data_IF_333023684114
#
_entry.id   IF_333023684114
#
_cell.length_a   1.000
_cell.length_b   1.000
_cell.length_c   1.000
_cell.angle_alpha   90.00
_cell.angle_beta   90.00
_cell.angle_gamma   90.00
#
_symmetry.space_group_name_H-M   'P 1'
#
loop_
_entity.id
_entity.type
_entity.pdbx_description
1 polymer ?
#
# COMPACT_ATOMS: atom_id res chain seq x y z
N UNK A 1 -19.56 -17.13 -41.03
CA UNK A 1 -19.31 -18.04 -39.58
C UNK A 1 -20.59 -18.33 -38.51
N UNK A 2 -21.56 -19.64 -39.11
CA UNK A 2 -22.67 -20.19 -38.47
C UNK A 2 -22.74 -20.24 -37.15
N UNK A 3 -24.05 -20.01 -36.30
CA UNK A 3 -23.73 -20.30 -34.66
C UNK A 3 -23.57 -21.55 -34.06
N UNK A 4 -22.69 -22.05 -33.69
CA UNK A 4 -22.33 -23.32 -32.71
C UNK A 4 -22.94 -23.49 -31.57
N UNK A 5 -23.47 -24.36 -31.89
CA UNK A 5 -24.73 -24.42 -30.99
C UNK A 5 -24.12 -25.85 -29.83
N UNK A 6 -23.25 -25.18 -28.41
CA UNK A 6 -22.74 -27.19 -27.85
C UNK A 6 -23.72 -27.24 -26.96
N UNK A 7 -24.12 -28.77 -26.97
CA UNK A 7 -24.34 -29.20 -25.61
C UNK A 7 -23.40 -29.95 -24.94
N UNK A 8 -23.38 -30.02 -23.64
CA UNK A 8 -22.63 -30.58 -22.73
C UNK A 8 -22.76 -30.13 -21.07
N UNK A 9 -22.56 -31.75 -20.29
CA UNK A 9 -22.57 -31.07 -18.93
C UNK A 9 -21.67 -30.48 -18.59
N UNK A 10 -21.59 -29.47 -18.06
CA UNK A 10 -20.26 -28.71 -17.50
C UNK A 10 -20.75 -29.27 -15.98
N UNK A 11 -20.12 -29.98 -15.21
CA UNK A 11 -19.85 -29.66 -13.49
C UNK A 11 -20.82 -28.56 -13.10
N UNK A 12 -21.55 -28.69 -12.61
CA UNK A 12 -22.26 -27.54 -11.40
C UNK A 12 -20.93 -27.15 -11.10
N UNK A 13 -20.38 -25.81 -11.51
CA UNK A 13 -19.44 -25.07 -10.80
C UNK A 13 -19.76 -24.77 -9.10
N UNK A 14 -19.22 -25.47 -8.06
CA UNK A 14 -20.31 -25.39 -6.72
C UNK A 14 -20.20 -24.03 -6.83
N UNK A 15 -21.36 -23.82 -6.27
CA UNK A 15 -22.06 -22.57 -5.78
C UNK A 15 -21.18 -22.25 -4.55
N UNK A 16 -20.47 -21.29 -4.86
CA UNK A 16 -19.50 -21.12 -3.59
C UNK A 16 -20.60 -20.12 -2.49
N UNK A 17 -20.91 -20.81 -1.19
CA UNK A 17 -21.76 -20.21 -0.39
C UNK A 17 -21.54 -18.91 -0.78
N UNK A 18 -22.42 -17.79 -0.80
CA UNK A 18 -22.66 -16.42 -1.08
C UNK A 18 -21.86 -16.18 0.33
N UNK A 19 -20.86 -15.14 0.00
CA UNK A 19 -19.79 -14.74 1.22
C UNK A 19 -20.02 -13.53 1.87
N UNK A 20 -21.38 -13.48 1.57
CA UNK A 20 -22.37 -12.51 2.20
C UNK A 20 -23.29 -12.51 3.40
N UNK A 21 -22.43 -12.78 4.30
CA UNK A 21 -22.56 -12.94 6.09
C UNK A 21 -21.93 -11.48 6.56
N UNK A 22 -22.53 -10.82 6.35
CA UNK A 22 -22.04 -9.29 7.32
C UNK A 22 -21.58 -9.31 8.64
N UNK A 23 -20.34 -9.90 8.80
CA UNK A 23 -19.53 -9.53 10.05
C UNK A 23 -19.78 -8.26 10.82
N UNK A 24 -20.85 -8.32 11.62
CA UNK A 24 -21.64 -7.14 12.86
C UNK A 24 -20.81 -7.57 14.14
N UNK A 25 -19.81 -6.51 14.36
CA UNK A 25 -19.31 -6.71 16.01
C UNK A 25 -19.81 -5.71 16.61
N UNK A 26 -20.36 -6.13 17.46
CA UNK A 26 -20.88 -4.54 18.86
C UNK A 26 -19.72 -3.85 18.79
N UNK A 27 -20.29 -2.65 19.15
CA UNK A 27 -18.89 -1.16 19.47
C UNK A 27 -17.88 -2.27 20.48
N UNK A 28 -17.78 -2.97 21.42
CA UNK A 28 -17.07 -3.52 21.93
C UNK A 28 -16.15 -4.79 21.79
N UNK A 29 -16.84 -5.15 20.67
CA UNK A 29 -15.85 -6.25 19.97
C UNK A 29 -15.18 -5.77 18.94
N UNK A 30 -15.99 -4.69 17.90
CA UNK A 30 -15.12 -4.13 17.09
C UNK A 30 -13.93 -3.30 17.27
N UNK A 31 -13.64 -2.88 18.29
CA UNK A 31 -12.24 -2.53 18.84
C UNK A 31 -11.15 -3.39 18.79
N UNK A 32 -11.50 -4.61 19.13
CA UNK A 32 -10.19 -5.81 19.23
C UNK A 32 -10.22 -5.73 17.83
N UNK A 33 -10.86 -6.46 17.08
CA UNK A 33 -11.17 -6.92 15.47
C UNK A 33 -10.64 -5.41 14.75
N UNK A 34 -10.85 -4.63 14.49
CA UNK A 34 -10.22 -3.60 13.85
C UNK A 34 -8.80 -3.97 14.19
N UNK A 35 -8.40 -3.83 15.39
CA UNK A 35 -6.37 -3.62 15.47
C UNK A 35 -5.92 -5.29 15.07
N UNK A 36 -6.58 -6.58 15.51
CA UNK A 36 -6.40 -7.24 14.66
C UNK A 36 -6.00 -7.19 13.33
N UNK A 37 -7.28 -6.92 12.21
CA UNK A 37 -6.78 -6.33 10.68
C UNK A 37 -6.37 -5.73 10.50
N UNK A 38 -6.09 -4.69 11.44
CA UNK A 38 -5.06 -3.46 11.16
C UNK A 38 -3.49 -3.97 11.25
N UNK A 39 -3.23 -4.89 11.95
CA UNK A 39 -2.01 -5.55 12.24
C UNK A 39 -1.82 -6.53 11.17
N UNK A 40 -2.99 -7.35 11.27
CA UNK A 40 -2.94 -8.18 9.26
C UNK A 40 -2.74 -7.35 8.62
N UNK A 41 -2.89 -6.41 7.96
CA UNK A 41 -2.43 -5.63 7.09
C UNK A 41 -1.41 -4.99 6.91
N UNK A 42 -1.12 -4.66 8.50
CA UNK A 42 0.03 -3.78 8.20
C UNK A 42 1.35 -5.03 8.17
N UNK A 43 1.05 -6.35 8.32
CA UNK A 43 2.31 -7.53 8.79
C UNK A 43 2.42 -7.54 7.06
N UNK A 44 1.07 -7.54 6.09
CA UNK A 44 0.88 -7.91 4.58
C UNK A 44 2.12 -6.28 4.53
N UNK A 45 1.26 -5.40 4.20
CA UNK A 45 1.89 -4.21 3.44
C UNK A 45 3.75 -4.79 3.84
N UNK A 46 4.42 -4.92 5.09
CA UNK A 46 5.37 -4.71 5.19
C UNK A 46 6.18 -5.55 4.57
N UNK A 47 5.80 -7.30 4.49
CA UNK A 47 5.92 -8.05 3.59
C UNK A 47 6.15 -7.75 2.49
N UNK A 48 5.05 -6.88 1.61
CA UNK A 48 5.40 -6.40 0.52
C UNK A 48 6.26 -5.43 0.07
N UNK A 49 6.33 -4.10 0.54
CA UNK A 49 7.52 -3.18 0.94
C UNK A 49 8.90 -4.18 1.35
N UNK A 50 9.26 -5.32 2.10
CA UNK A 50 10.13 -6.27 2.02
C UNK A 50 10.53 -6.95 0.65
N UNK A 51 9.78 -7.26 -0.05
CA UNK A 51 9.62 -8.21 -1.63
C UNK A 51 10.14 -7.33 -2.71
N UNK A 52 9.60 -5.71 -2.56
CA UNK A 52 9.92 -5.23 -2.86
C UNK A 52 11.37 -4.82 -3.18
N UNK A 53 11.92 -3.94 -1.95
CA UNK A 53 13.58 -4.18 -1.72
C UNK A 53 14.45 -5.51 -1.95
N UNK A 54 13.54 -6.53 -2.25
CA UNK A 54 14.43 -7.89 -2.74
C UNK A 54 14.59 -7.91 -4.36
N UNK A 55 13.54 -6.82 -4.79
CA UNK A 55 13.65 -6.78 -6.41
C UNK A 55 12.69 -8.13 -6.60
N UNK A 56 12.18 -8.65 -6.04
CA UNK A 56 10.93 -9.95 -6.49
C UNK A 56 9.43 -9.56 -6.56
N UNK A 57 9.24 -8.11 -7.14
CA UNK A 57 7.91 -7.57 -7.23
C UNK A 57 8.73 -6.10 -8.33
N UNK A 58 7.96 -6.54 -9.24
CA UNK A 58 7.93 -5.26 -10.17
C UNK A 58 7.71 -4.05 -10.10
N UNK A 59 8.76 -3.33 -9.95
CA UNK A 59 8.66 -1.62 -9.68
C UNK A 59 7.04 -0.99 -10.54
N UNK A 60 7.29 -1.40 -11.65
CA UNK A 60 5.97 -0.82 -12.36
C UNK A 60 4.41 -0.89 -11.91
N UNK A 61 4.44 -2.03 -11.18
CA UNK A 61 3.13 -2.53 -10.22
C UNK A 61 2.95 -2.47 -8.88
N UNK A 62 4.00 -2.19 -8.51
CA UNK A 62 3.80 -1.85 -7.33
C UNK A 62 3.88 -0.42 -7.03
N UNK A 63 4.16 0.66 -7.18
CA UNK A 63 4.04 2.00 -7.12
C UNK A 63 2.73 3.09 -7.70
N UNK A 64 1.58 2.74 -7.06
CA UNK A 64 0.69 3.27 -7.57
C UNK A 64 0.49 4.75 -7.75
N UNK A 65 0.31 5.46 -8.63
CA UNK A 65 0.58 7.09 -8.52
C UNK A 65 -1.48 7.61 -8.50
N UNK A 66 -0.89 8.80 -8.59
CA UNK A 66 -2.38 9.63 -7.96
C UNK A 66 -3.55 9.08 -8.46
N UNK A 67 -3.54 9.30 -10.01
CA UNK A 67 -4.46 8.74 -10.80
C UNK A 67 -4.55 7.86 -10.77
N UNK A 68 -3.84 6.49 -10.78
CA UNK A 68 -4.14 5.24 -10.13
C UNK A 68 -4.94 5.16 -9.29
N UNK A 69 -4.72 5.89 -7.46
CA UNK A 69 -5.40 5.91 -6.60
C UNK A 69 -6.67 6.65 -6.53
N UNK A 70 -6.90 8.09 -7.64
CA UNK A 70 -7.96 8.06 -7.59
C UNK A 70 -9.16 7.17 -8.48
N UNK A 71 -8.87 6.63 -9.27
CA UNK A 71 -9.65 5.54 -9.61
C UNK A 71 -10.17 4.56 -8.93
N UNK A 72 -8.64 3.91 -8.01
CA UNK A 72 -9.55 2.92 -6.96
C UNK A 72 -10.22 3.57 -5.62
N UNK A 73 -10.02 5.01 -5.66
CA UNK A 73 -11.14 5.66 -4.94
C UNK A 73 -12.56 5.72 -5.63
N UNK A 74 -12.78 5.81 -6.80
CA UNK A 74 -13.80 6.00 -7.01
C UNK A 74 -14.46 4.42 -7.40
N UNK A 75 -13.61 3.37 -7.33
CA UNK A 75 -14.23 2.01 -7.80
C UNK A 75 -14.69 1.46 -6.51
N UNK A 76 -14.05 1.59 -5.28
CA UNK A 76 -14.06 1.64 -3.82
C UNK A 76 -15.21 2.25 -3.74
N UNK A 77 -15.55 3.80 -3.69
CA UNK A 77 -17.03 4.61 -3.37
C UNK A 77 -18.55 3.82 -3.81
N UNK A 78 -18.28 3.05 -5.68
CA UNK A 78 -19.17 2.80 -6.04
C UNK A 78 -19.73 1.33 -5.43
N UNK A 79 -18.99 1.13 -4.78
CA UNK A 79 -19.03 0.23 -3.52
C UNK A 79 -19.81 0.31 -2.25
N UNK A 80 -19.79 1.24 -1.76
CA UNK A 80 -20.61 1.85 -0.54
C UNK A 80 -19.44 2.40 0.21
N UNK A 81 -20.02 3.34 1.29
CA UNK A 81 -19.52 3.50 2.67
C UNK A 81 -18.08 2.50 3.23
N UNK A 82 -18.83 0.79 3.32
CA UNK A 82 -17.74 0.45 4.12
C UNK A 82 -16.35 -0.15 3.35
N UNK A 83 -16.46 -0.22 2.04
CA UNK A 83 -15.29 -0.13 1.19
C UNK A 83 -14.46 0.61 0.70
N UNK A 84 -15.16 2.44 1.18
CA UNK A 84 -14.99 3.63 0.81
C UNK A 84 -14.04 3.67 2.14
N UNK A 85 -14.35 3.46 3.02
CA UNK A 85 -13.49 3.42 4.91
C UNK A 85 -12.42 2.71 4.68
N UNK A 86 -12.61 0.91 4.44
CA UNK A 86 -11.24 0.25 4.16
C UNK A 86 -10.33 0.70 3.11
N UNK A 87 -11.03 1.23 2.14
CA UNK A 87 -9.41 2.13 1.13
C UNK A 87 -9.22 3.14 2.09
N UNK A 88 -9.61 3.64 2.37
CA UNK A 88 -8.87 5.31 3.60
C UNK A 88 -8.21 4.61 4.79
N UNK A 89 -8.53 3.12 5.28
CA UNK A 89 -7.66 2.85 6.06
C UNK A 89 -6.64 1.81 5.95
N UNK A 90 -6.93 1.73 4.65
CA UNK A 90 -5.15 0.79 3.71
C UNK A 90 -4.66 1.96 3.36
N UNK A 91 -5.18 3.12 2.74
CA UNK A 91 -4.18 4.56 2.75
C UNK A 91 -3.65 4.79 3.77
N UNK A 92 -4.29 5.21 4.66
CA UNK A 92 -3.73 5.85 5.90
C UNK A 92 -2.12 4.59 6.43
N UNK A 93 -3.00 3.31 7.05
CA UNK A 93 -1.84 2.24 7.01
C UNK A 93 -0.58 2.51 6.51
N UNK A 94 -0.95 2.00 5.07
CA UNK A 94 0.22 2.71 4.13
C UNK A 94 1.34 3.72 4.07
N UNK A 95 0.79 5.16 4.68
CA UNK A 95 1.28 6.42 4.59
C UNK A 95 1.87 6.10 6.09
N UNK A 96 1.59 5.29 6.59
CA UNK A 96 2.63 5.53 8.35
C UNK A 96 3.01 4.74 8.21
N UNK A 97 3.41 3.08 7.46
CA UNK A 97 4.38 2.22 7.57
C UNK A 97 5.50 3.21 6.42
N UNK A 98 5.42 3.68 5.31
CA UNK A 98 5.90 4.47 4.76
C UNK A 98 6.94 5.13 5.17
N UNK A 99 5.65 5.81 6.00
CA UNK A 99 6.76 7.51 6.57
C UNK A 99 7.62 6.32 7.72
N UNK A 100 7.30 5.24 8.48
CA UNK A 100 8.53 4.86 9.09
C UNK A 100 9.50 3.99 9.07
N UNK A 101 9.51 4.16 7.52
CA UNK A 101 11.34 4.00 6.66
C UNK A 101 11.97 4.55 6.48
N UNK A 102 13.37 3.94 7.29
CA UNK A 102 14.57 4.79 7.37
C UNK A 102 14.70 5.35 6.26
N UNK A 103 14.38 6.64 5.60
CA UNK A 103 14.23 7.76 4.86
C UNK A 103 14.63 8.49 5.57
N UNK A 104 15.62 9.39 5.56
CA UNK A 104 16.32 10.72 5.80
C UNK A 104 15.01 11.88 5.80
N UNK A 105 14.04 11.79 4.96
CA UNK A 105 12.92 13.21 4.63
C UNK A 105 11.79 12.98 5.32
N UNK A 106 11.52 11.62 5.60
CA UNK A 106 10.15 11.03 6.51
C UNK A 106 10.60 10.85 8.22
N UNK A 107 9.15 10.60 8.69
CA UNK A 107 9.65 10.45 10.00
C UNK A 107 10.69 9.48 10.72
N UNK A 108 10.34 8.28 10.11
CA UNK A 108 11.45 7.57 9.90
C UNK A 108 12.70 7.47 9.91
N UNK A 109 13.45 8.44 9.20
CA UNK A 109 14.56 9.03 8.92
C UNK A 109 15.24 9.77 10.09
N UNK A 110 14.24 10.32 11.30
CA UNK A 110 14.47 10.68 12.10
C UNK A 110 14.92 10.03 13.29
N UNK A 111 13.73 9.16 13.36
CA UNK A 111 14.03 7.94 14.15
C UNK A 111 15.20 6.83 13.92
N UNK A 112 15.93 6.79 12.72
CA UNK A 112 17.24 6.36 12.27
C UNK A 112 18.08 7.22 12.90
N UNK A 113 18.50 8.51 13.02
CA UNK A 113 19.16 9.45 13.51
C UNK A 113 19.31 8.98 14.71
N UNK A 114 17.83 9.24 15.53
CA UNK A 114 18.59 9.16 17.22
C UNK A 114 18.68 7.71 17.55
N UNK A 115 18.51 6.48 16.50
CA UNK A 115 18.82 5.09 16.90
C UNK A 115 20.81 5.58 16.96
N UNK A 116 21.06 5.60 15.40
CA UNK A 116 22.50 5.82 15.67
C UNK A 116 23.28 7.17 16.79
N UNK A 117 22.27 7.80 17.12
CA UNK A 117 23.21 8.79 17.99
C UNK A 117 23.33 7.66 19.56
N UNK A 118 22.08 6.99 19.60
CA UNK A 118 21.65 6.05 21.06
C UNK A 118 23.08 5.23 21.36
N UNK A 119 23.81 4.64 19.77
CA UNK A 119 24.42 3.84 19.41
C UNK A 119 26.32 4.36 19.38
N UNK A 120 26.00 5.28 19.10
CA UNK A 120 27.39 6.45 18.68
C UNK A 120 27.52 7.05 20.36
N UNK A 121 26.55 7.37 21.09
CA UNK A 121 26.66 8.21 22.17
C UNK A 121 26.73 10.06 21.92
N UNK A 122 26.45 10.21 20.65
CA UNK A 122 26.85 11.55 19.99
C UNK A 122 26.29 11.90 19.06
N UNK A 123 26.24 12.92 18.78
CA UNK A 123 25.45 13.97 17.50
C UNK A 123 25.38 13.62 16.33
N UNK A 124 24.35 13.22 15.56
CA UNK A 124 25.02 13.28 13.98
C UNK A 124 25.22 14.54 13.58
N UNK A 125 26.31 14.55 12.69
CA UNK A 125 26.69 16.05 12.08
C UNK A 125 25.81 16.17 11.57
N UNK A 126 25.91 17.80 11.61
CA UNK A 126 25.09 18.64 10.74
C UNK A 126 24.93 18.57 9.15
N UNK A 127 26.13 18.30 8.39
CA UNK A 127 26.68 18.08 7.52
C UNK A 127 25.94 16.76 7.21
N UNK A 128 26.58 15.83 8.06
CA UNK A 128 25.69 14.20 7.83
C UNK A 128 24.00 14.37 7.14
N UNK A 129 23.59 14.84 8.05
CA UNK A 129 21.80 15.05 8.15
C UNK A 129 21.50 15.84 7.02
N UNK A 130 22.37 17.00 6.68
CA UNK A 130 22.25 17.95 5.33
C UNK A 130 22.34 16.83 3.86
N UNK A 131 23.03 16.15 4.13
CA UNK A 131 23.30 15.14 2.70
C UNK A 131 22.67 14.27 2.67
N UNK A 132 22.24 13.41 3.75
CA UNK A 132 21.01 12.52 3.81
C UNK A 132 19.68 13.11 3.39
N UNK A 133 19.81 14.47 4.18
CA UNK A 133 18.25 14.96 3.62
C UNK A 133 17.64 15.00 1.47
N UNK A 134 18.99 15.24 1.56
CA UNK A 134 19.32 15.90 0.09
C UNK A 134 19.33 14.20 -0.96
N UNK A 135 19.94 13.07 -0.66
CA UNK A 135 19.93 11.87 -1.13
C UNK A 135 18.34 11.44 -0.63
N UNK A 136 17.85 11.58 0.23
CA UNK A 136 16.17 11.24 0.51
C UNK A 136 15.40 12.08 -0.10
N UNK A 137 15.82 13.24 -0.80
CA UNK A 137 15.05 14.27 -1.47
C UNK A 137 14.73 13.87 -2.69
N UNK A 138 15.84 13.14 -3.18
CA UNK A 138 16.30 12.82 -4.27
C UNK A 138 15.47 11.33 -4.55
N UNK A 139 15.55 10.53 -3.53
CA UNK A 139 14.92 9.17 -3.79
C UNK A 139 13.72 9.59 -3.84
N UNK A 140 13.08 10.51 -3.25
CA UNK A 140 11.70 10.70 -2.88
C UNK A 140 10.90 11.25 -4.64
N UNK A 141 11.89 12.43 -5.08
CA UNK A 141 11.53 12.20 -6.54
C UNK A 141 11.51 12.17 -7.14
N UNK A 142 12.48 10.70 -7.27
CA UNK A 142 12.78 9.67 -8.20
C UNK A 142 11.36 8.85 -8.49
N UNK A 143 10.83 8.04 -6.90
CA UNK A 143 9.82 7.36 -6.65
C UNK A 143 8.42 8.35 -7.60
N UNK A 144 8.76 9.64 -6.92
CA UNK A 144 7.05 10.35 -8.10
C UNK A 144 7.18 10.23 -9.28
N UNK A 145 8.53 10.88 -9.76
CA UNK A 145 8.67 10.48 -11.04
C UNK A 145 8.34 8.99 -11.40
N UNK A 146 8.81 7.92 -11.16
CA UNK A 146 8.56 6.68 -11.41
C UNK A 146 6.72 6.21 -11.36
N UNK A 147 6.21 6.83 -10.42
CA UNK A 147 4.83 6.68 -10.04
C UNK A 147 4.05 7.84 -11.14
N UNK A 148 4.35 8.60 -11.26
CA UNK A 148 3.75 9.38 -12.42
C UNK A 148 3.94 8.90 -13.76
N UNK A 149 5.16 8.10 -13.87
CA UNK A 149 5.16 7.17 -15.42
C UNK A 149 4.24 6.24 -15.82
N UNK A 150 4.52 5.51 -14.51
CA UNK A 150 3.25 3.96 -14.63
C UNK A 150 2.25 5.21 -14.59
N UNK A 151 1.76 5.59 -13.83
CA UNK A 151 -0.04 6.45 -13.92
C UNK A 151 -0.19 6.97 -15.63
N UNK A 152 0.66 7.66 -16.25
CA UNK A 152 0.91 7.84 -17.80
C UNK A 152 0.66 6.11 -18.39
N UNK A 153 1.60 5.13 -18.39
CA UNK A 153 1.52 4.09 -18.85
C UNK A 153 0.32 3.61 -18.49
N UNK A 154 -0.04 3.61 -17.72
CA UNK A 154 -1.07 2.33 -17.62
C UNK A 154 -2.58 2.85 -17.52
N UNK A 155 -2.44 4.21 -17.47
CA UNK A 155 -4.03 4.78 -17.52
C UNK A 155 -4.22 6.15 -18.65
N UNK A 156 -3.04 6.71 -19.29
CA UNK A 156 -3.44 7.25 -20.79
C UNK A 156 -3.23 6.33 -22.16
N UNK A 157 -2.09 5.48 -21.62
CA UNK A 157 -1.72 4.88 -23.25
C UNK A 157 -2.20 3.71 -23.47
N UNK A 158 -3.15 3.18 -22.34
CA UNK A 158 -4.29 1.94 -22.42
C UNK A 158 -5.47 2.49 -23.25
#
# INVERSE_FOLDING_TARGET
GGPRWVLGVAAARPQLPDKDALLRYGPLDAVPAALAEGWHQAGELVAMIGRAFTGRVAVENTVAGPVTIARAANAYADQGAAWFLSLLALLSLSLGILNLLPIPVLDGGHLLYYLIELVKGSPVSERAMVVGQYIGLALVAALMGLAFYNDIINNLVR
#
